data_IF_924607984952
#
_entry.id   IF_924607984952
#
_cell.length_a   1.000
_cell.length_b   1.000
_cell.length_c   1.000
_cell.angle_alpha   90.00
_cell.angle_beta   90.00
_cell.angle_gamma   90.00
#
_symmetry.space_group_name_H-M   'P 1'
#
loop_
_entity.id
_entity.type
_entity.pdbx_description
1 polymer ?
#
# COMPACT_ATOMS: atom_id res chain seq x y z
N UNK A 1 -9.09 16.84 2.44
CA UNK A 1 -8.53 15.45 3.17
C UNK A 1 -10.16 14.58 3.86
N UNK A 2 -10.57 13.78 3.62
CA UNK A 2 -11.48 13.22 4.57
C UNK A 2 -10.60 13.06 6.20
N UNK A 3 -11.59 13.26 7.16
CA UNK A 3 -11.37 13.18 8.90
C UNK A 3 -10.61 12.02 9.18
N UNK A 4 -10.49 10.92 8.02
CA UNK A 4 -10.65 9.47 8.82
C UNK A 4 -9.14 9.49 8.15
N UNK A 5 -8.20 9.97 6.89
CA UNK A 5 -7.22 10.09 6.82
C UNK A 5 -6.17 10.35 8.02
N UNK A 6 -6.04 11.00 8.63
CA UNK A 6 -5.46 11.12 9.80
C UNK A 6 -5.06 10.02 11.08
N UNK A 7 -5.82 9.07 10.77
CA UNK A 7 -5.63 7.52 11.17
C UNK A 7 -4.64 7.30 10.38
N UNK A 8 -4.39 7.24 9.61
CA UNK A 8 -3.11 6.67 8.47
C UNK A 8 -2.46 7.38 8.39
N UNK A 9 -2.52 9.05 8.25
CA UNK A 9 -1.45 9.58 8.19
C UNK A 9 -1.23 10.50 9.09
N UNK A 10 0.05 11.00 9.61
CA UNK A 10 0.47 11.74 10.69
C UNK A 10 0.39 12.65 10.45
N UNK A 11 0.91 13.77 11.53
CA UNK A 11 0.58 15.48 11.33
C UNK A 11 1.60 15.72 10.63
N UNK A 12 2.66 15.23 10.01
CA UNK A 12 3.87 15.60 9.31
C UNK A 12 3.41 15.22 7.64
N UNK A 13 1.89 14.85 7.44
CA UNK A 13 1.46 14.25 6.42
C UNK A 13 2.00 12.78 5.19
N UNK A 14 2.91 12.40 6.42
CA UNK A 14 3.58 10.88 6.05
C UNK A 14 2.76 9.77 6.74
N UNK A 15 2.70 8.61 6.26
CA UNK A 15 2.33 7.50 6.63
C UNK A 15 3.20 6.03 6.22
N UNK A 16 3.27 5.40 7.40
CA UNK A 16 4.11 4.35 7.33
C UNK A 16 3.31 2.95 7.53
N UNK A 17 2.56 2.35 6.48
CA UNK A 17 1.65 1.31 6.66
C UNK A 17 2.10 -0.27 6.29
N UNK A 18 1.77 -1.00 6.85
CA UNK A 18 1.97 -2.80 6.84
C UNK A 18 1.15 -2.91 6.14
N UNK A 19 1.50 -3.84 4.79
CA UNK A 19 0.37 -4.35 3.90
C UNK A 19 0.42 -6.00 4.15
N UNK A 20 -0.43 -6.61 4.43
CA UNK A 20 -0.82 -8.03 5.13
C UNK A 20 -1.56 -9.20 4.69
N UNK A 21 -2.16 -8.19 3.04
CA UNK A 21 -3.35 -8.78 2.45
C UNK A 21 -3.03 -9.91 1.44
N UNK A 22 -2.12 -10.32 1.34
CA UNK A 22 -1.23 -11.26 0.60
C UNK A 22 -1.90 -12.46 0.98
N UNK A 23 -2.03 -12.92 2.13
CA UNK A 23 -2.99 -14.28 2.27
C UNK A 23 -4.45 -14.66 1.33
N UNK A 24 -5.27 -13.59 1.54
CA UNK A 24 -5.84 -13.86 0.85
C UNK A 24 -6.35 -14.19 -0.91
N UNK A 25 -5.10 -14.30 -1.47
CA UNK A 25 -4.33 -14.40 -2.86
C UNK A 25 -3.50 -15.15 -3.02
N UNK A 26 -2.75 -15.82 -2.25
CA UNK A 26 -1.28 -16.87 -2.55
C UNK A 26 -1.08 -17.24 -1.01
N UNK A 27 -0.56 -18.44 -0.87
CA UNK A 27 -0.09 -19.07 0.46
C UNK A 27 1.20 -18.16 1.27
N UNK A 28 1.01 -17.68 2.12
CA UNK A 28 1.82 -16.47 3.03
C UNK A 28 2.14 -17.60 4.30
N UNK A 29 3.60 -17.98 4.27
CA UNK A 29 3.77 -19.42 5.58
C UNK A 29 4.57 -17.53 6.60
N UNK A 30 4.46 -16.93 6.31
CA UNK A 30 5.23 -16.09 7.22
C UNK A 30 3.95 -15.45 8.00
N UNK A 31 3.56 -15.60 7.89
CA UNK A 31 1.70 -15.05 8.41
C UNK A 31 1.39 -16.00 8.90
N UNK A 32 1.75 -17.11 9.74
CA UNK A 32 0.86 -18.24 10.56
C UNK A 32 0.81 -17.64 12.03
N UNK A 33 1.15 -16.42 12.21
CA UNK A 33 1.06 -16.05 13.44
C UNK A 33 0.52 -14.53 13.12
N UNK A 34 -0.59 -13.86 12.49
CA UNK A 34 -0.66 -12.72 12.21
C UNK A 34 -0.90 -11.60 13.83
N UNK A 35 -1.48 -12.53 14.12
CA UNK A 35 -1.25 -11.16 15.75
C UNK A 35 0.06 -11.28 16.61
N UNK A 36 0.79 -11.76 16.28
CA UNK A 36 2.41 -11.37 16.69
C UNK A 36 3.00 -11.12 15.61
N UNK A 37 2.36 -10.79 14.52
CA UNK A 37 2.93 -9.55 13.13
C UNK A 37 2.58 -8.54 13.77
N UNK A 38 1.34 -7.98 13.42
CA UNK A 38 0.49 -6.79 13.62
C UNK A 38 1.15 -6.39 15.38
N UNK A 39 1.27 -7.28 16.25
CA UNK A 39 1.82 -6.27 17.62
C UNK A 39 3.27 -5.86 17.30
N UNK A 40 3.97 -6.90 16.75
CA UNK A 40 5.45 -6.65 16.79
C UNK A 40 5.60 -5.23 16.14
N UNK A 41 4.74 -5.17 15.20
CA UNK A 41 4.93 -3.95 14.31
C UNK A 41 4.35 -2.77 14.40
N UNK A 42 3.09 -2.36 15.79
CA UNK A 42 2.73 -1.46 16.25
C UNK A 42 3.54 -1.38 16.95
N UNK A 43 4.46 -1.98 17.96
CA UNK A 43 5.67 -1.95 18.92
C UNK A 43 6.65 -1.33 18.15
N UNK A 44 6.84 -1.07 16.74
CA UNK A 44 7.67 -0.88 15.73
C UNK A 44 7.18 0.61 15.51
N UNK A 45 6.48 0.75 15.50
CA UNK A 45 5.94 2.43 15.00
C UNK A 45 4.90 2.88 13.81
N UNK A 46 4.42 1.64 13.45
CA UNK A 46 3.68 1.15 12.10
C UNK A 46 2.72 2.26 12.62
N UNK A 47 1.97 3.04 11.41
CA UNK A 47 0.98 4.09 11.54
C UNK A 47 -0.26 3.35 11.42
N UNK A 48 -0.67 2.23 10.52
CA UNK A 48 -1.68 1.31 9.55
C UNK A 48 -1.39 0.49 9.00
N UNK A 49 -1.84 -0.50 8.43
CA UNK A 49 -2.26 -1.93 8.19
C UNK A 49 -3.04 -1.85 6.97
N UNK A 50 -2.74 -2.30 5.88
CA UNK A 50 -3.78 -2.50 4.72
C UNK A 50 -3.53 -4.59 5.19
N UNK A 51 -4.98 -4.54 5.11
CA UNK A 51 -5.46 -5.77 6.10
C UNK A 51 -6.55 -6.53 5.18
N UNK A 52 -6.85 -7.58 5.17
CA UNK A 52 -7.77 -8.60 4.73
C UNK A 52 -9.27 -8.57 5.77
N UNK A 53 -10.30 -8.18 5.01
CA UNK A 53 -11.42 -8.20 6.36
C UNK A 53 -11.42 -9.57 7.35
N UNK A 54 -11.02 -10.57 6.65
CA UNK A 54 -10.83 -12.06 8.05
C UNK A 54 -9.61 -11.58 8.63
N UNK A 55 -8.26 -10.37 8.56
CA UNK A 55 -7.41 -10.53 9.24
C UNK A 55 -7.88 -9.39 10.37
N UNK A 56 -8.71 -8.16 9.90
CA UNK A 56 -9.29 -7.20 10.70
C UNK A 56 -10.32 -7.97 11.23
N UNK A 57 -11.41 -8.62 11.36
CA UNK A 57 -12.28 -9.04 11.93
C UNK A 57 -11.70 -9.74 13.33
N UNK A 58 -10.91 -10.75 13.14
CA UNK A 58 -10.17 -11.70 13.92
C UNK A 58 -9.26 -11.14 14.79
N UNK A 59 -8.40 -10.11 15.09
CA UNK A 59 -7.12 -9.30 15.43
C UNK A 59 -7.56 -7.75 15.53
N UNK A 60 -8.61 -7.70 15.86
CA UNK A 60 -8.74 -6.23 16.22
C UNK A 60 -8.19 -5.71 17.43
N UNK A 61 -7.76 -6.32 18.21
CA UNK A 61 -7.49 -6.13 19.93
C UNK A 61 -5.93 -5.58 19.38
N UNK A 62 -4.92 -6.42 18.50
CA UNK A 62 -4.05 -6.74 18.56
C UNK A 62 -3.33 -5.27 17.42
N UNK A 63 -4.22 -4.74 16.21
CA UNK A 63 -3.84 -3.44 15.56
C UNK A 63 -3.83 -2.58 17.00
N UNK A 64 -4.29 -2.30 18.15
CA UNK A 64 -4.63 -1.18 18.78
C UNK A 64 -5.16 -0.23 18.35
N UNK A 65 -4.08 0.89 18.38
CA UNK A 65 -5.06 2.11 17.68
C UNK A 65 -4.41 2.57 16.29
N UNK A 66 -3.66 1.82 15.60
CA UNK A 66 -3.40 1.65 14.22
C UNK A 66 -4.29 1.93 13.43
N UNK A 67 -4.37 2.99 12.52
CA UNK A 67 -5.15 3.12 11.05
C UNK A 67 -5.42 1.71 10.52
N UNK A 68 -6.37 1.81 9.87
CA UNK A 68 -6.97 0.10 9.14
C UNK A 68 -7.68 0.58 7.61
N UNK A 69 -6.95 0.19 6.89
CA UNK A 69 -7.21 -0.05 5.31
C UNK A 69 -7.75 -0.95 5.00
N UNK A 70 -8.91 -1.45 4.75
CA UNK A 70 -9.94 -2.63 4.30
C UNK A 70 -9.22 -2.84 2.83
N UNK A 71 -8.73 -4.65 2.38
CA UNK A 71 -8.49 -4.35 0.96
C UNK A 71 -9.89 -4.80 0.24
N UNK A 72 -10.22 -4.06 -0.29
CA UNK A 72 -11.55 -4.42 -0.86
C UNK A 72 -12.42 -5.07 -1.65
N UNK A 73 -10.85 -5.12 -3.20
CA UNK A 73 -11.25 -6.20 -3.71
C UNK A 73 -10.19 -7.40 -3.79
N UNK A 74 -10.38 -8.85 -4.49
CA UNK A 74 -9.97 -9.87 -4.88
C UNK A 74 -10.77 -11.04 -5.82
N UNK A 75 -10.33 -12.15 -4.71
CA UNK A 75 -11.62 -13.34 -5.64
C UNK A 75 -10.48 -13.82 -6.22
N UNK A 76 -9.03 -13.64 -6.31
CA UNK A 76 -8.04 -14.40 -7.34
C UNK A 76 -7.26 -15.20 -6.31
N UNK A 77 -7.26 -16.32 -6.55
CA UNK A 77 -6.15 -17.28 -6.26
C UNK A 77 -4.64 -18.30 -7.15
N UNK A 78 -3.73 -18.06 -5.96
CA UNK A 78 -2.88 -19.00 -6.37
C UNK A 78 -2.93 -20.08 -7.21
N UNK A 79 -3.63 -20.87 -6.53
CA UNK A 79 -4.26 -22.31 -7.72
C UNK A 79 -4.82 -22.12 -8.54
N UNK A 80 -5.19 -21.28 -9.33
CA UNK A 80 -5.65 -20.42 -10.74
C UNK A 80 -4.90 -19.85 -11.16
N UNK A 81 -4.53 -19.77 -12.22
CA UNK A 81 -3.58 -19.28 -13.44
C UNK A 81 -4.64 -18.86 -14.44
N UNK A 82 -4.42 -17.83 -15.59
CA UNK A 82 -3.89 -16.39 -14.48
C UNK A 82 -5.13 -16.26 -13.39
N UNK A 83 -4.15 -15.14 -12.51
CA UNK A 83 -4.84 -14.75 -11.13
C UNK A 83 -5.62 -13.65 -11.26
N UNK A 84 -6.30 -13.40 -12.49
CA UNK A 84 -7.72 -12.79 -13.30
C UNK A 84 -8.82 -13.24 -13.20
N UNK A 85 -9.60 -12.40 -13.65
CA UNK A 85 -9.65 -10.84 -13.24
C UNK A 85 -10.46 -10.80 -11.83
N UNK A 86 -9.77 -9.66 -11.16
CA UNK A 86 -10.13 -8.85 -10.04
C UNK A 86 -11.42 -8.83 -9.87
N UNK A 87 -11.90 -8.60 -8.43
CA UNK A 87 -13.54 -8.45 -8.04
C UNK A 87 -13.63 -7.82 -7.19
N UNK A 88 -14.55 -6.65 -6.49
CA UNK A 88 -14.82 -5.55 -6.03
C UNK A 88 -15.86 -6.96 -4.79
N UNK A 89 -15.11 -6.99 -3.69
CA UNK A 89 -15.56 -7.94 -2.53
C UNK A 89 -16.62 -7.27 -1.34
N UNK A 90 -16.42 -6.51 -1.01
CA UNK A 90 -16.30 -5.45 0.16
C UNK A 90 -17.16 -3.94 -0.47
N UNK A 91 -17.99 -4.20 0.38
CA UNK A 91 -18.61 -2.49 0.51
C UNK A 91 -18.23 -1.73 1.36
N UNK A 92 -18.35 0.06 0.96
CA UNK A 92 -17.91 0.79 2.28
C UNK A 92 -19.10 0.57 3.48
N UNK A 93 -19.82 0.19 3.45
CA UNK A 93 -20.88 -0.22 4.44
C UNK A 93 -20.29 -1.68 5.56
N UNK A 94 -19.81 -2.52 4.79
CA UNK A 94 -18.45 -3.63 5.27
C UNK A 94 -17.36 -2.52 6.20
N UNK A 95 -16.88 -2.25 5.67
CA UNK A 95 -15.70 -0.97 5.97
C UNK A 95 -15.91 -0.58 7.39
N UNK A 96 -17.32 0.29 7.17
CA UNK A 96 -17.49 0.71 8.55
C UNK A 96 -18.04 -0.52 9.43
N UNK A 97 -18.68 -1.27 9.26
CA UNK A 97 -19.32 -2.68 10.28
C UNK A 97 -17.94 -2.88 10.43
N UNK A 98 -16.60 -3.04 10.36
CA UNK A 98 -15.56 -3.73 10.67
C UNK A 98 -14.25 -2.37 11.12
N UNK A 99 -14.95 -1.42 11.36
CA UNK A 99 -14.24 -0.34 11.65
C UNK A 99 -12.89 0.08 11.17
N UNK A 100 -12.52 -0.22 9.80
CA UNK A 100 -11.97 -0.21 8.89
C UNK A 100 -12.19 1.76 8.65
N UNK A 101 -10.98 2.24 8.72
CA UNK A 101 -10.82 3.89 8.45
C UNK A 101 -10.65 4.09 6.74
N UNK A 102 -10.00 3.60 6.02
CA UNK A 102 -9.75 3.38 4.61
C UNK A 102 -9.77 2.09 3.58
N UNK A 103 -10.73 2.51 2.77
CA UNK A 103 -9.96 1.32 1.99
C UNK A 103 -9.41 0.90 0.87
N UNK A 104 -8.59 0.13 0.20
CA UNK A 104 -8.24 -0.09 -0.65
C UNK A 104 -8.46 -0.92 -2.00
N UNK A 105 -8.59 -0.63 -3.43
CA UNK A 105 -8.44 -1.81 -4.38
C UNK A 105 -6.94 -1.43 -5.51
N UNK A 106 -7.37 -2.63 -6.49
CA UNK A 106 -6.06 -2.22 -7.39
C UNK A 106 -7.31 -1.67 -8.43
N UNK A 107 -5.85 -1.21 -9.24
CA UNK A 107 -6.62 -0.31 -10.39
C UNK A 107 -5.27 -0.97 -11.60
N UNK A 108 -5.82 -1.12 -12.70
CA UNK A 108 -4.31 -2.01 -14.05
C UNK A 108 -4.58 -1.34 -15.49
N UNK A 109 -4.07 0.21 -15.58
CA UNK A 109 -4.80 0.82 -16.70
C UNK A 109 -3.72 0.07 -17.89
N UNK A 110 -4.26 0.14 -18.84
CA UNK A 110 -3.60 -0.13 -19.61
C UNK A 110 -3.63 -1.94 -20.10
N UNK A 111 -4.21 -2.51 -18.84
CA UNK A 111 -4.48 -4.30 -18.91
C UNK A 111 -5.15 -4.34 -20.12
N UNK A 112 -4.90 -6.10 -19.63
CA UNK A 112 -6.51 -6.90 -20.63
C UNK A 112 -8.08 -6.33 -19.21
N UNK A 113 -7.27 -6.00 -18.01
CA UNK A 113 -8.10 -6.03 -17.03
C UNK A 113 -8.65 -4.36 -16.94
N UNK A 114 -8.07 -3.24 -17.53
CA UNK A 114 -8.91 -2.14 -17.82
C UNK A 114 -9.78 -1.65 -17.34
N UNK A 115 -10.84 -1.59 -18.07
CA UNK A 115 -12.03 -1.01 -17.63
C UNK A 115 -12.89 -1.65 -16.51
N UNK A 116 -12.29 -3.19 -15.87
CA UNK A 116 -13.06 -3.70 -15.01
C UNK A 116 -12.39 -3.31 -13.93
N UNK A 117 -11.24 -3.15 -13.65
CA UNK A 117 -10.69 -2.20 -12.58
C UNK A 117 -10.64 -0.80 -12.84
N UNK A 118 -10.93 -0.18 -13.46
CA UNK A 118 -10.94 1.19 -13.46
C UNK A 118 -12.49 1.47 -13.13
N UNK A 119 -13.79 0.84 -13.81
CA UNK A 119 -14.68 1.07 -13.41
C UNK A 119 -15.29 0.96 -12.10
N UNK A 120 -14.73 -0.70 -11.28
CA UNK A 120 -15.26 -1.50 -10.09
C UNK A 120 -14.49 0.16 -8.66
N UNK A 121 -13.06 0.65 -8.99
CA UNK A 121 -12.39 1.77 -8.49
C UNK A 121 -13.40 2.83 -8.80
N UNK A 122 -14.10 3.63 -9.76
CA UNK A 122 -14.71 4.76 -9.66
C UNK A 122 -16.09 4.61 -8.94
N UNK A 123 -16.42 3.15 -8.58
CA UNK A 123 -17.65 3.29 -7.91
C UNK A 123 -17.40 3.12 -7.01
N UNK A 124 -16.73 2.51 -6.22
CA UNK A 124 -16.28 1.98 -4.54
C UNK A 124 -15.82 3.77 -4.26
N UNK A 125 -15.43 4.74 -5.39
CA UNK A 125 -15.11 5.72 -4.36
C UNK A 125 -16.36 6.72 -4.60
N UNK A 126 -16.76 6.52 -5.19
CA UNK A 126 -18.57 7.67 -5.14
C UNK A 126 -19.46 6.79 -4.09
N UNK A 127 -19.29 5.36 -3.72
CA UNK A 127 -20.21 4.65 -3.12
C UNK A 127 -19.41 5.20 -1.18
N UNK A 128 -17.88 5.31 -1.62
CA UNK A 128 -17.30 5.55 -0.15
C UNK A 128 -17.63 6.86 0.47
N UNK A 129 -17.23 7.85 -0.29
CA UNK A 129 -17.88 8.94 0.00
C UNK A 129 -18.96 9.36 0.63
N UNK A 130 -20.03 8.52 0.23
CA UNK A 130 -21.53 8.89 1.30
C UNK A 130 -21.27 8.28 2.83
N UNK A 131 -20.13 7.62 3.01
CA UNK A 131 -19.92 6.94 4.19
C UNK A 131 -18.66 7.69 5.05
N UNK A 132 -18.37 8.71 4.09
CA UNK A 132 -16.95 9.58 4.05
C UNK A 132 -15.66 8.89 4.34
N UNK A 133 -15.83 7.67 4.68
CA UNK A 133 -14.39 6.71 3.95
C UNK A 133 -13.36 7.06 3.00
N UNK A 134 -12.05 7.22 3.19
CA UNK A 134 -11.17 7.63 1.90
C UNK A 134 -10.94 6.38 0.90
N UNK A 135 -10.65 5.72 -0.02
CA UNK A 135 -10.82 5.07 -0.88
C UNK A 135 -8.91 5.54 -1.44
N UNK A 136 -8.10 4.62 -1.65
CA UNK A 136 -6.80 4.18 -1.91
C UNK A 136 -6.78 3.54 -3.03
N UNK A 137 -5.89 3.73 -3.93
CA UNK A 137 -5.75 2.86 -4.94
C UNK A 137 -4.29 2.15 -5.63
N UNK A 138 -3.86 1.02 -5.79
CA UNK A 138 -2.79 0.33 -6.24
C UNK A 138 -2.75 0.68 -7.28
N UNK A 139 -2.04 1.48 -7.79
CA UNK A 139 -2.42 1.73 -9.67
C UNK A 139 -1.30 1.30 -10.38
N UNK A 140 -1.25 0.10 -11.09
CA UNK A 140 -0.16 -0.58 -11.68
C UNK A 140 -0.29 -0.67 -13.17
N UNK A 141 0.50 0.22 -13.86
CA UNK A 141 0.36 0.38 -15.48
C UNK A 141 0.30 -0.92 -15.97
N UNK A 142 -0.39 -1.41 -17.01
CA UNK A 142 -0.66 -3.14 -17.32
C UNK A 142 -0.84 -3.53 -16.49
N UNK A 143 -0.82 -3.56 -15.32
CA UNK A 143 -0.91 -4.94 -14.21
C UNK A 143 0.26 -5.61 -13.68
N UNK A 144 0.33 -6.82 -14.13
CA UNK A 144 1.20 -7.83 -13.92
C UNK A 144 1.73 -8.57 -15.50
N UNK A 145 1.14 -7.82 -16.50
CA UNK A 145 0.80 -8.37 -18.17
C UNK A 145 2.95 -8.08 -18.37
N UNK A 146 2.71 -8.62 -19.34
CA UNK A 146 4.31 -8.20 -20.45
C UNK A 146 4.05 -7.84 -21.66
N UNK A 147 4.25 -6.45 -22.00
CA UNK A 147 4.10 -5.89 -23.12
C UNK A 147 5.32 -6.18 -23.84
N UNK A 148 6.01 -6.71 -25.11
CA UNK A 148 6.70 -6.62 -25.71
C UNK A 148 7.41 -5.13 -25.87
N UNK A 149 8.09 -4.60 -25.93
CA UNK A 149 8.44 -3.44 -26.52
C UNK A 149 8.26 -2.07 -25.23
N UNK A 150 7.32 -2.40 -24.86
CA UNK A 150 6.88 -1.24 -23.58
C UNK A 150 7.54 -1.32 -22.26
N UNK A 151 7.87 -0.34 -21.55
CA UNK A 151 8.43 -0.38 -20.43
C UNK A 151 7.33 -0.93 -19.60
N UNK A 152 6.70 -0.93 -18.72
CA UNK A 152 5.22 -1.26 -18.14
C UNK A 152 5.77 -0.37 -16.83
N UNK A 153 6.64 -0.13 -16.23
CA UNK A 153 7.02 0.71 -15.33
C UNK A 153 7.84 1.95 -15.57
N UNK A 154 7.90 2.58 -16.88
CA UNK A 154 8.49 3.81 -17.15
C UNK A 154 8.01 4.77 -15.92
N UNK A 155 8.69 5.86 -15.76
CA UNK A 155 8.04 7.04 -14.91
C UNK A 155 7.08 7.44 -15.48
N UNK A 156 6.74 7.66 -17.19
CA UNK A 156 5.47 8.12 -17.70
C UNK A 156 4.52 7.22 -17.67
N UNK A 157 4.37 6.16 -17.79
CA UNK A 157 3.45 5.33 -17.23
C UNK A 157 2.91 5.39 -16.29
N UNK A 158 3.61 5.59 -15.27
CA UNK A 158 3.46 5.37 -13.60
C UNK A 158 3.01 6.66 -13.57
N UNK A 159 3.16 7.83 -13.63
CA UNK A 159 2.92 9.41 -13.61
C UNK A 159 1.50 9.14 -14.44
N UNK A 160 1.29 8.83 -15.38
CA UNK A 160 -0.20 8.57 -15.99
C UNK A 160 -1.44 7.42 -14.90
N UNK A 161 -0.52 6.68 -14.79
CA UNK A 161 -1.45 5.56 -13.48
C UNK A 161 -1.67 6.15 -12.15
N UNK A 162 -0.94 6.60 -11.95
CA UNK A 162 -1.41 7.57 -10.95
C UNK A 162 -2.33 8.89 -10.86
N UNK A 163 -1.48 9.64 -11.80
CA UNK A 163 -2.97 10.97 -12.44
C UNK A 163 -4.29 10.17 -12.39
N UNK A 164 -4.34 9.40 -13.40
CA UNK A 164 -5.91 8.54 -13.54
C UNK A 164 -6.75 7.93 -12.38
N UNK A 165 -5.92 7.23 -11.07
CA UNK A 165 -6.38 6.97 -10.26
C UNK A 165 -7.32 8.17 -9.63
N UNK A 166 -6.19 9.32 -9.23
CA UNK A 166 -6.84 10.51 -8.66
C UNK A 166 -8.36 11.01 -9.19
N UNK A 167 -7.90 10.69 -10.53
CA UNK A 167 -8.99 11.67 -11.65
C UNK A 167 -10.33 10.65 -11.13
N UNK A 168 -10.37 9.28 -10.93
CA UNK A 168 -11.63 8.68 -10.69
C UNK A 168 -11.77 8.41 -9.22
N UNK A 169 -11.20 9.45 -8.44
CA UNK A 169 -12.17 9.47 -6.92
C UNK A 169 -10.74 9.06 -6.35
N UNK A 170 -9.65 8.67 -6.16
CA UNK A 170 -8.78 7.64 -5.03
C UNK A 170 -8.41 9.46 -4.07
N UNK A 171 -8.27 9.11 -2.95
CA UNK A 171 -7.86 9.73 -1.91
C UNK A 171 -6.27 9.78 -1.72
N UNK A 172 -5.44 8.19 -2.11
CA UNK A 172 -4.30 8.19 -1.78
C UNK A 172 -3.90 7.24 -2.92
N UNK A 173 -2.62 7.03 -3.17
CA UNK A 173 -2.39 6.11 -4.03
C UNK A 173 -1.33 5.48 -3.76
N UNK A 174 -1.46 3.98 -3.67
CA UNK A 174 -0.09 3.13 -4.05
C UNK A 174 0.49 2.92 -5.09
N UNK A 175 1.47 2.91 -5.05
CA UNK A 175 2.60 2.71 -6.58
C UNK A 175 3.78 2.33 -6.13
N UNK A 176 4.16 1.51 -7.43
CA UNK A 176 5.81 1.17 -7.54
C UNK A 176 6.95 2.45 -7.40
N UNK A 177 8.08 2.47 -6.51
CA UNK A 177 9.09 3.37 -7.07
C UNK A 177 9.83 3.00 -7.65
N UNK A 178 9.65 3.61 -9.26
CA UNK A 178 10.44 3.42 -10.49
C UNK A 178 11.89 4.21 -10.44
N UNK A 179 12.21 4.52 -9.22
CA UNK A 179 13.20 4.86 -8.83
C UNK A 179 14.18 6.26 -9.84
N UNK A 180 15.04 6.98 -9.07
CA UNK A 180 15.78 7.93 -9.54
C UNK A 180 15.07 9.37 -8.88
N UNK A 181 15.93 10.77 -9.65
CA UNK A 181 15.16 11.75 -9.14
C UNK A 181 13.65 11.55 -10.23
N UNK A 182 13.21 11.27 -11.36
CA UNK A 182 12.64 11.00 -12.10
C UNK A 182 10.84 10.67 -11.88
N UNK A 183 11.46 10.41 -10.84
CA UNK A 183 9.84 9.82 -9.65
C UNK A 183 9.20 10.94 -9.33
N UNK A 184 9.50 12.20 -9.03
CA UNK A 184 9.18 13.35 -8.48
C UNK A 184 8.01 13.73 -10.02
N UNK A 185 8.67 13.55 -10.87
CA UNK A 185 7.17 13.59 -11.61
C UNK A 185 6.07 12.95 -11.53
N UNK A 186 6.16 11.36 -11.34
CA UNK A 186 4.83 10.84 -10.99
C UNK A 186 4.43 11.75 -9.45
N UNK A 187 5.09 12.58 -8.51
CA UNK A 187 4.68 12.41 -7.29
C UNK A 187 3.84 14.15 -7.86
N UNK A 188 4.88 15.39 -8.37
CA UNK A 188 4.09 16.51 -8.77
C UNK A 188 2.62 15.99 -9.65
N UNK A 189 3.12 15.22 -10.48
CA UNK A 189 1.93 15.17 -11.37
C UNK A 189 0.41 14.10 -11.10
N UNK A 190 0.65 13.90 -9.40
CA UNK A 190 -0.71 13.54 -8.90
C UNK A 190 -0.94 14.08 -7.47
N UNK A 191 -2.04 14.85 -7.79
CA UNK A 191 -2.58 15.39 -6.63
C UNK A 191 -3.00 15.36 -5.11
N UNK A 192 -2.57 13.67 -5.24
CA UNK A 192 -3.24 12.78 -3.89
C UNK A 192 -1.87 12.66 -3.52
N UNK A 193 -1.77 12.64 -2.26
CA UNK A 193 -0.35 11.47 -1.66
C UNK A 193 -0.09 10.31 -1.98
N UNK A 194 1.39 10.01 -1.97
CA UNK A 194 1.34 8.89 -3.31
C UNK A 194 2.49 8.10 -1.99
N UNK A 195 2.02 6.68 -1.31
CA UNK A 195 2.71 5.97 -0.92
C UNK A 195 3.59 4.73 -1.51
N UNK A 196 4.63 4.65 -1.73
CA UNK A 196 5.73 3.63 -2.75
C UNK A 196 4.75 1.89 -1.96
N UNK A 197 5.06 1.10 -2.76
CA UNK A 197 5.22 -0.22 -2.61
C UNK A 197 6.11 -0.65 -2.39
N UNK A 198 6.47 -2.04 -1.65
CA UNK A 198 7.35 -2.62 -1.74
C UNK A 198 8.21 -3.52 -2.79
N UNK A 199 7.49 -3.97 -3.76
CA UNK A 199 7.95 -4.37 -5.20
C UNK A 199 8.42 -5.76 -4.63
N UNK A 200 9.01 -6.11 -5.60
CA UNK A 200 9.74 -7.85 -5.11
C UNK A 200 10.28 -7.42 -4.15
N UNK A 201 10.94 -9.03 -3.86
CA UNK A 201 11.48 -8.96 -2.45
C UNK A 201 13.23 -8.42 -2.66
N UNK A 202 13.53 -7.57 -2.17
CA UNK A 202 14.42 -6.72 -1.90
C UNK A 202 15.89 -7.74 -1.56
N UNK A 203 17.25 -6.91 -1.98
CA UNK A 203 18.49 -8.25 -1.54
C UNK A 203 18.73 -7.88 -0.79
N UNK A 204 18.58 -6.64 0.52
CA UNK A 204 19.05 -6.21 1.08
C UNK A 204 18.26 -5.35 2.15
N UNK A 205 18.34 -4.84 3.48
CA UNK A 205 17.48 -3.86 4.34
C UNK A 205 18.26 -2.51 3.59
N UNK A 206 19.53 -2.77 3.27
CA UNK A 206 20.31 -1.59 2.79
C UNK A 206 19.17 -1.31 1.24
N UNK A 207 18.72 -1.85 0.51
CA UNK A 207 18.02 -1.70 -0.35
C UNK A 207 16.73 -1.19 -0.43
N UNK A 208 16.39 -1.75 0.70
CA UNK A 208 14.54 -1.58 1.26
C UNK A 208 14.85 0.32 1.65
N UNK A 209 15.68 0.64 2.11
CA UNK A 209 16.17 1.75 3.12
C UNK A 209 16.09 3.11 2.29
N UNK A 210 17.42 2.64 0.83
CA UNK A 210 17.71 3.20 -0.02
C UNK A 210 16.22 3.50 -0.85
N UNK A 211 15.73 2.95 -0.63
CA UNK A 211 14.38 2.78 -2.17
C UNK A 211 13.59 3.56 -0.95
N UNK A 212 12.87 3.60 -0.08
CA UNK A 212 12.32 4.12 0.81
C UNK A 212 12.89 5.86 1.26
N UNK A 213 14.16 5.78 1.09
CA UNK A 213 14.25 7.79 0.89
C UNK A 213 14.52 8.22 0.19
N UNK A 214 15.13 7.47 -1.25
CA UNK A 214 14.60 7.76 -2.29
C UNK A 214 13.32 8.50 -2.89
N UNK A 215 12.09 7.78 -2.49
CA UNK A 215 10.83 7.97 -2.79
C UNK A 215 10.54 8.87 -1.96
N UNK A 216 10.44 9.01 -0.51
CA UNK A 216 10.57 10.49 0.27
C UNK A 216 10.70 11.56 -0.41
N UNK A 217 12.14 11.51 -0.89
CA UNK A 217 13.26 12.96 -1.82
C UNK A 217 12.27 13.10 -3.02
N UNK A 218 11.77 11.86 -3.23
CA UNK A 218 11.61 12.57 -4.65
C UNK A 218 9.81 12.87 -4.23
N UNK A 219 9.23 13.06 -3.19
CA UNK A 219 8.09 13.70 -2.69
C UNK A 219 6.93 12.39 -2.94
N UNK A 220 7.35 11.66 -2.44
CA UNK A 220 6.42 10.48 -1.72
C UNK A 220 5.94 10.93 -0.64
N UNK A 221 5.12 10.19 0.15
CA UNK A 221 4.44 10.57 1.23
C UNK A 221 4.01 9.66 2.36
N UNK A 222 5.35 8.48 1.83
CA UNK A 222 5.64 7.33 3.00
C UNK A 222 5.16 6.10 1.54
N UNK A 223 4.92 5.03 2.72
CA UNK A 223 5.25 3.43 2.27
C UNK A 223 4.08 2.78 2.50
N UNK A 224 3.02 1.79 1.64
CA UNK A 224 2.72 0.70 1.96
C UNK A 224 3.35 -0.70 1.51
N UNK A 225 4.21 -1.63 2.31
CA UNK A 225 4.91 -2.10 2.30
C UNK A 225 4.61 -3.86 3.08
N UNK A 226 4.75 -5.11 2.66
CA UNK A 226 4.38 -6.01 3.16
C UNK A 226 5.49 -7.09 3.20
N UNK A 227 5.85 -7.90 2.77
CA UNK A 227 6.86 -9.19 2.84
C UNK A 227 8.38 -8.52 2.90
N UNK A 228 8.79 -7.51 2.22
CA UNK A 228 10.06 -7.33 2.83
C UNK A 228 10.61 -6.88 4.37
N UNK A 229 8.87 -6.49 5.28
CA UNK A 229 9.04 -6.08 6.34
C UNK A 229 8.46 -7.34 8.08
N UNK A 230 7.61 -8.00 7.36
CA UNK A 230 6.99 -9.26 7.90
C UNK A 230 7.60 -10.30 7.98
N UNK A 231 8.72 -10.82 7.26
CA UNK A 231 9.64 -11.38 6.63
C UNK A 231 11.40 -11.60 7.80
N UNK A 232 11.46 -10.45 8.03
CA UNK A 232 12.56 -9.60 8.71
C UNK A 232 12.38 -10.71 10.22
N UNK A 233 13.67 -11.23 10.68
CA UNK A 233 13.84 -11.81 11.58
C UNK A 233 13.43 -11.36 13.45
N UNK A 234 13.61 -9.70 13.20
CA UNK A 234 13.12 -8.57 14.11
C UNK A 234 12.01 -7.62 13.69
N UNK A 235 10.95 -7.90 13.74
CA UNK A 235 9.71 -7.38 12.91
C UNK A 235 9.27 -5.77 13.56
N UNK A 236 9.71 -5.49 15.03
CA UNK A 236 9.48 -4.05 15.73
C UNK A 236 11.24 -3.32 15.37
N UNK A 237 12.08 -4.05 15.22
CA UNK A 237 13.27 -3.29 14.66
C UNK A 237 13.32 -2.55 13.51
N UNK A 238 12.75 -3.41 12.70
CA UNK A 238 13.33 -2.85 11.00
C UNK A 238 11.84 -1.92 11.01
N UNK A 239 11.02 -1.75 11.88
CA UNK A 239 9.52 -1.19 11.32
C UNK A 239 10.25 0.16 12.24
N UNK A 240 10.63 0.06 13.40
CA UNK A 240 11.12 1.59 13.72
C UNK A 240 12.15 2.12 13.34
N UNK A 241 13.22 1.09 12.29
CA UNK A 241 14.40 1.87 11.51
C UNK A 241 13.37 2.56 10.21
N UNK A 242 12.48 1.26 9.75
CA UNK A 242 11.89 2.14 9.06
C UNK A 242 11.11 3.79 8.71
N UNK A 243 10.27 3.62 10.37
CA UNK A 243 9.60 5.02 11.40
C UNK A 243 10.80 5.56 10.84
N UNK A 244 11.57 5.86 11.43
CA UNK A 244 12.79 7.23 11.42
C UNK A 244 13.11 7.61 9.97
N UNK A 245 13.21 6.68 9.10
CA UNK A 245 13.32 7.31 7.68
C UNK A 245 12.01 8.14 7.05
N UNK A 246 10.88 7.26 7.42
CA UNK A 246 9.70 7.95 7.43
C UNK A 246 9.20 9.64 8.16
N UNK A 247 9.41 9.35 9.57
CA UNK A 247 8.71 10.28 10.23
C UNK A 247 10.17 11.27 10.69
N UNK A 248 11.37 10.86 11.34
CA UNK A 248 12.35 11.66 11.59
C UNK A 248 13.38 12.15 10.69
N UNK A 249 12.67 12.17 9.14
CA UNK A 249 13.96 12.26 8.53
C UNK A 249 15.66 11.49 8.04
N UNK A 250 15.48 10.59 9.01
CA UNK A 250 17.10 9.76 9.20
C UNK A 250 17.19 9.22 7.67
N UNK A 251 18.41 9.23 7.23
CA UNK A 251 18.82 8.55 6.30
C UNK A 251 19.01 6.83 6.55
N UNK A 252 19.21 6.73 5.47
CA UNK A 252 19.01 4.97 5.04
C UNK A 252 20.25 4.27 6.25
N UNK A 253 21.19 5.32 5.98
CA UNK A 253 22.54 4.42 6.88
C UNK A 253 22.38 4.52 8.22
N UNK A 254 22.02 5.35 8.71
CA UNK A 254 20.95 5.81 10.56
C UNK A 254 20.35 4.68 10.61
N UNK A 255 19.36 4.53 9.51
CA UNK A 255 18.64 3.42 9.87
C UNK A 255 19.16 1.66 9.42
N UNK A 256 20.07 1.77 9.15
CA UNK A 256 21.07 0.34 9.03
C UNK A 256 21.78 0.57 10.11
N UNK A 257 22.08 1.52 10.68
CA UNK A 257 22.59 1.43 12.26
C UNK A 257 21.60 0.78 13.75
N UNK A 258 20.58 1.21 13.07
CA UNK A 258 19.48 0.99 14.04
C UNK A 258 19.15 -0.65 14.12
N UNK A 259 19.65 -1.56 13.27
CA UNK A 259 19.33 -2.84 12.90
C UNK A 259 20.43 -3.89 13.13
N UNK A 260 21.68 -2.92 13.44
CA UNK A 260 23.22 -3.76 14.71
C UNK A 260 22.46 -3.68 16.13
#
# INVERSE_FOLDING_TARGET
>A
MKRRMNNIFKKDGRSFVLAMDHAAMMPSPDLKDPGHVIREAVAGGVDGFLATYGLIRNFQKDFGNAGLILRADGGVSALRKPMTPLSLLYSPEDAVRIGADAMLCMAYPGSTDNEQTLEYMAQLAAEADRYNIPVGVESLPYGFEKHEGIDTRSVENMAYACRQGVELGADFIKAEYVGGERFREVTEGCYAPILVLGGSKAKSEAEIFHNIRGALDAGAKGIIMGRNIYRHENIAKICAAIAAIVHDDASADDALAMLK
#
